data_IF_714314963514
#
_entry.id   IF_714314963514
#
_cell.length_a   1.000
_cell.length_b   1.000
_cell.length_c   1.000
_cell.angle_alpha   90.00
_cell.angle_beta   90.00
_cell.angle_gamma   90.00
#
_symmetry.space_group_name_H-M   'P 1'
#
loop_
_entity.id
_entity.type
_entity.pdbx_description
1 polymer ?
#
# COMPACT_ATOMS: atom_id res chain seq x y z
N UNK A 1 -21.40 -20.42 14.43
CA UNK A 1 -20.94 -19.27 14.67
C UNK A 1 -19.19 -18.92 13.96
N UNK A 2 -19.67 -17.96 13.31
CA UNK A 2 -18.16 -17.45 12.88
C UNK A 2 -17.78 -15.96 13.44
N UNK A 3 -16.39 -16.42 14.26
CA UNK A 3 -16.27 -15.45 15.35
C UNK A 3 -15.60 -14.35 14.57
N UNK A 4 -15.74 -12.92 15.23
CA UNK A 4 -15.21 -12.04 14.52
C UNK A 4 -13.53 -11.98 13.86
N UNK A 5 -12.90 -11.40 13.10
CA UNK A 5 -11.74 -11.01 13.06
C UNK A 5 -11.09 -10.24 13.60
N UNK A 6 -9.74 -10.92 14.37
CA UNK A 6 -8.85 -10.15 14.84
C UNK A 6 -8.43 -8.89 14.41
N UNK A 7 -7.72 -8.04 14.99
CA UNK A 7 -7.14 -7.01 14.45
C UNK A 7 -5.38 -7.15 14.15
N UNK A 8 -5.51 -6.98 13.21
CA UNK A 8 -4.12 -7.22 12.81
C UNK A 8 -2.80 -7.02 13.72
N UNK A 9 -1.75 -7.31 14.66
CA UNK A 9 -0.94 -6.75 14.92
C UNK A 9 0.55 -7.04 14.40
N UNK A 10 1.23 -5.61 14.27
CA UNK A 10 2.15 -5.45 13.42
C UNK A 10 3.62 -6.61 14.27
N UNK A 11 4.26 -7.23 13.65
CA UNK A 11 5.53 -7.49 14.10
C UNK A 11 6.70 -6.75 13.97
N UNK A 12 7.08 -5.67 14.69
CA UNK A 12 8.51 -4.77 14.96
C UNK A 12 9.71 -4.97 14.01
N UNK A 13 9.64 -3.96 13.61
CA UNK A 13 10.43 -3.70 12.02
C UNK A 13 12.34 -3.46 12.86
N UNK A 14 13.24 -3.98 12.09
CA UNK A 14 14.45 -3.57 12.64
C UNK A 14 15.18 -2.63 12.04
N UNK A 15 15.02 -1.13 12.40
CA UNK A 15 15.72 -0.18 12.22
C UNK A 15 16.73 -0.29 12.12
N UNK A 16 17.78 -0.88 12.47
CA UNK A 16 19.90 -1.09 12.34
C UNK A 16 19.86 -1.61 10.82
N UNK A 17 18.76 -2.86 10.36
CA UNK A 17 18.95 -3.39 9.15
C UNK A 17 18.12 -2.59 8.43
N UNK A 18 17.56 -1.58 8.67
CA UNK A 18 16.69 -0.90 7.27
C UNK A 18 15.46 -2.19 6.82
N UNK A 19 15.07 -2.28 7.87
CA UNK A 19 13.67 -3.39 7.05
C UNK A 19 12.58 -2.69 6.63
N UNK A 20 11.62 -2.95 5.87
CA UNK A 20 10.53 -2.65 5.96
C UNK A 20 9.56 -3.87 5.19
N UNK A 21 8.19 -3.05 5.18
CA UNK A 21 7.28 -4.09 4.95
C UNK A 21 6.78 -4.29 3.61
N UNK A 22 6.24 -4.90 2.61
CA UNK A 22 5.93 -5.33 1.66
C UNK A 22 4.27 -5.75 1.47
N UNK A 23 3.41 -5.45 0.92
CA UNK A 23 2.37 -6.28 0.77
C UNK A 23 1.92 -7.38 -0.20
N UNK A 24 2.08 -8.54 -0.08
CA UNK A 24 1.89 -9.27 -1.18
C UNK A 24 0.34 -9.82 -1.29
N UNK A 25 -0.03 -8.85 -2.03
CA UNK A 25 -1.34 -8.54 -2.46
C UNK A 25 -2.02 -9.88 -2.96
N UNK A 26 -3.03 -10.64 -2.67
CA UNK A 26 -3.65 -11.92 -3.37
C UNK A 26 -4.08 -11.57 -4.90
N UNK A 27 -4.56 -12.16 -5.59
CA UNK A 27 -5.44 -12.17 -6.91
C UNK A 27 -6.84 -12.12 -6.25
N UNK A 28 -7.77 -11.65 -7.00
CA UNK A 28 -8.85 -12.19 -6.55
C UNK A 28 -9.87 -10.98 -7.91
N UNK A 29 -11.29 -10.69 -7.53
CA UNK A 29 -12.25 -10.17 -8.67
C UNK A 29 -12.67 -9.35 -7.81
N UNK A 30 -13.59 -8.12 -8.27
CA UNK A 30 -13.90 -7.27 -7.75
C UNK A 30 -14.76 -7.43 -6.56
N UNK A 31 -15.80 -8.63 -6.92
CA UNK A 31 -16.65 -8.80 -5.54
C UNK A 31 -15.64 -9.59 -4.23
N UNK A 32 -14.36 -10.29 -4.61
CA UNK A 32 -13.79 -11.04 -3.25
C UNK A 32 -13.59 -9.79 -2.96
N UNK A 33 -13.28 -10.03 -1.24
CA UNK A 33 -12.41 -10.04 -0.13
C UNK A 33 -11.23 -9.65 -0.58
N UNK A 34 -10.66 -8.27 -0.59
CA UNK A 34 -8.68 -7.87 -0.51
C UNK A 34 -8.60 -8.91 0.69
N UNK A 35 -7.37 -9.30 0.35
CA UNK A 35 -6.61 -9.89 0.97
C UNK A 35 -4.99 -10.11 0.39
N UNK A 36 -4.23 -10.55 1.75
CA UNK A 36 -2.61 -10.54 1.39
C UNK A 36 -2.16 -11.01 2.44
N UNK A 37 -0.38 -10.60 2.51
CA UNK A 37 0.29 -11.24 3.83
C UNK A 37 1.50 -10.11 3.49
N UNK A 38 1.69 -9.22 4.48
CA UNK A 38 2.81 -8.48 5.33
C UNK A 38 4.03 -9.59 4.84
N UNK A 39 5.13 -8.94 4.11
CA UNK A 39 6.01 -9.64 4.56
C UNK A 39 7.36 -8.42 4.60
N UNK A 40 8.19 -8.69 5.93
CA UNK A 40 8.98 -7.76 6.53
C UNK A 40 10.66 -8.55 5.55
N UNK A 41 11.38 -7.54 4.53
CA UNK A 41 12.54 -7.62 4.31
C UNK A 41 13.56 -6.63 4.77
N UNK A 42 14.87 -6.72 4.75
CA UNK A 42 15.30 -5.37 4.48
C UNK A 42 14.88 -4.94 3.12
N UNK A 43 15.67 -3.30 3.63
CA UNK A 43 15.50 -2.65 2.24
C UNK A 43 16.88 -2.88 1.79
N UNK A 44 16.88 -3.76 0.60
CA UNK A 44 17.91 -4.22 -0.57
C UNK A 44 17.33 -3.57 -2.01
N UNK A 45 18.23 -3.63 -2.54
CA UNK A 45 17.74 -2.97 -3.69
C UNK A 45 17.65 -4.10 -5.23
N UNK A 46 17.63 -5.18 -4.09
CA UNK A 46 17.10 -6.30 -5.19
C UNK A 46 15.78 -7.12 -5.31
N UNK A 47 14.91 -6.90 -4.54
CA UNK A 47 13.74 -7.38 -4.20
C UNK A 47 12.57 -6.38 -4.93
N UNK A 48 12.03 -6.51 -6.27
CA UNK A 48 11.69 -5.38 -6.88
C UNK A 48 10.20 -5.73 -6.06
N UNK A 49 9.86 -4.22 -5.81
CA UNK A 49 8.26 -4.25 -5.66
C UNK A 49 7.75 -2.73 -5.98
N UNK A 50 6.37 -2.72 -6.53
CA UNK A 50 5.50 -1.87 -6.64
C UNK A 50 5.29 -0.63 -5.62
N UNK A 51 5.37 -0.03 -5.61
CA UNK A 51 4.86 1.57 -4.67
C UNK A 51 3.58 2.26 -4.96
N UNK A 52 2.68 2.45 -4.33
CA UNK A 52 1.47 2.89 -4.29
C UNK A 52 1.65 4.60 -3.65
N UNK A 53 1.40 5.02 -4.56
CA UNK A 53 1.20 7.19 -4.40
C UNK A 53 -0.35 6.97 -4.41
N UNK A 54 -1.09 7.54 -3.26
CA UNK A 54 -3.04 8.03 -3.77
C UNK A 54 -3.06 8.68 -2.46
N UNK A 55 -4.40 9.52 -2.91
CA UNK A 55 -4.84 10.42 -1.81
C UNK A 55 -5.56 9.97 -0.56
N UNK A 56 -5.54 9.82 0.18
CA UNK A 56 -6.11 9.60 1.44
C UNK A 56 -7.49 9.09 1.90
N UNK A 57 -7.96 9.79 1.47
CA UNK A 57 -9.62 9.87 1.49
C UNK A 57 -9.87 10.70 3.09
N UNK A 58 -11.14 10.04 2.94
CA UNK A 58 -11.42 10.59 4.46
C UNK A 58 -11.31 9.60 5.75
N UNK A 59 -10.55 9.43 6.88
CA UNK A 59 -10.03 8.41 7.48
C UNK A 59 -10.88 8.10 8.68
N UNK A 60 -12.12 8.78 8.21
CA UNK A 60 -13.33 7.73 9.51
C UNK A 60 -13.70 6.82 8.39
N UNK A 61 -13.60 6.93 7.44
CA UNK A 61 -14.83 6.12 6.35
C UNK A 61 -13.90 4.57 5.97
N UNK A 62 -13.61 3.75 6.91
CA UNK A 62 -12.74 2.56 6.99
C UNK A 62 -13.68 1.41 6.41
N UNK A 63 -12.62 0.73 5.66
CA UNK A 63 -13.32 -0.71 5.24
C UNK A 63 -11.58 -1.94 5.72
N UNK A 64 -12.42 -2.90 6.11
CA UNK A 64 -11.18 -4.13 6.36
C UNK A 64 -10.37 -4.60 5.01
N UNK A 65 -8.85 -4.98 5.25
CA UNK A 65 -8.19 -6.25 4.21
C UNK A 65 -7.63 -7.11 5.28
N UNK A 66 -7.80 -8.23 4.65
CA UNK A 66 -7.30 -9.16 5.60
C UNK A 66 -5.75 -9.87 5.08
N UNK A 67 -5.26 -10.37 6.41
CA UNK A 67 -3.83 -10.00 6.62
C UNK A 67 -3.54 -11.66 6.63
N UNK A 68 -4.19 -12.31 7.67
CA UNK A 68 -4.20 -13.74 8.06
C UNK A 68 -5.44 -14.58 7.64
N UNK A 69 -5.52 -15.56 8.40
CA UNK A 69 -6.96 -16.45 8.36
C UNK A 69 -7.94 -15.68 9.23
N UNK A 70 -7.58 -14.97 10.12
CA UNK A 70 -8.68 -14.14 11.00
C UNK A 70 -7.86 -12.79 11.52
N UNK A 71 -7.50 -12.45 10.64
CA UNK A 71 -6.86 -10.74 10.94
C UNK A 71 -6.54 -10.16 9.80
N UNK A 72 -7.65 -8.46 10.26
CA UNK A 72 -7.88 -7.53 9.46
C UNK A 72 -7.54 -6.48 9.44
N UNK A 73 -6.65 -5.59 9.16
CA UNK A 73 -6.18 -4.26 9.25
C UNK A 73 -7.53 -3.05 8.69
N UNK A 74 -8.29 -1.98 9.50
CA UNK A 74 -9.07 -0.89 8.87
C UNK A 74 -7.76 -0.18 7.99
N UNK A 75 -8.22 -0.26 7.00
CA UNK A 75 -7.64 0.83 6.14
C UNK A 75 -9.06 1.97 5.58
N UNK A 76 -8.39 3.47 4.71
CA UNK A 76 -9.63 4.05 4.09
C UNK A 76 -10.26 3.24 3.12
N UNK A 77 -11.32 3.62 2.76
CA UNK A 77 -12.18 3.11 1.85
C UNK A 77 -12.14 3.23 0.62
N UNK A 78 -11.00 4.41 0.27
CA UNK A 78 -10.57 5.06 -1.00
C UNK A 78 -9.29 4.47 -1.56
N UNK A 79 -8.17 3.91 0.09
CA UNK A 79 -7.03 2.40 -0.41
C UNK A 79 -7.75 1.51 -0.77
N UNK A 80 -8.73 1.02 -0.22
CA UNK A 80 -9.57 -0.37 -0.59
C UNK A 80 -10.04 -0.21 -2.12
N UNK A 81 -10.56 0.84 -2.40
CA UNK A 81 -11.25 0.75 -3.75
C UNK A 81 -10.10 0.81 -4.86
N UNK A 82 -8.55 1.45 -4.44
CA UNK A 82 -7.47 1.62 -5.16
C UNK A 82 -6.86 0.07 -5.22
N UNK A 83 -7.26 -0.89 -4.29
CA UNK A 83 -6.48 -2.10 -4.19
C UNK A 83 -7.36 -3.02 -4.82
N UNK A 84 -8.74 -2.72 -4.68
CA UNK A 84 -9.53 -3.91 -5.56
C UNK A 84 -8.92 -3.30 -7.22
N UNK A 85 -8.91 -1.95 -8.07
CA UNK A 85 -8.74 -1.86 -9.56
C UNK A 85 -7.14 -2.62 -9.32
N UNK A 86 -5.96 -2.26 -8.24
CA UNK A 86 -4.72 -2.53 -8.37
C UNK A 86 -4.76 -4.26 -8.78
N UNK A 87 -5.47 -5.21 -7.79
CA UNK A 87 -5.28 -6.48 -7.55
C UNK A 87 -5.53 -7.07 -9.48
N UNK A 88 -4.81 -8.12 -10.10
CA UNK A 88 -4.96 -8.88 -10.82
C UNK A 88 -5.65 -9.97 -10.45
N UNK A 89 -6.28 -10.42 -11.26
CA UNK A 89 -7.36 -11.73 -11.00
C UNK A 89 -6.71 -13.03 -11.13
N UNK A 90 -5.30 -13.40 -11.38
CA UNK A 90 -4.69 -14.31 -10.98
C UNK A 90 -3.32 -14.46 -10.88
N UNK A 91 -2.87 -12.96 -10.71
CA UNK A 91 -1.75 -12.89 -10.10
C UNK A 91 -1.52 -12.01 -8.92
N UNK A 92 -0.10 -12.44 -8.07
CA UNK A 92 0.01 -11.84 -6.85
C UNK A 92 0.85 -10.28 -7.25
N UNK A 93 0.83 -9.44 -6.45
CA UNK A 93 1.31 -7.88 -6.88
C UNK A 93 2.06 -7.67 -5.05
N UNK A 94 3.33 -7.80 -5.02
CA UNK A 94 3.98 -6.75 -4.09
C UNK A 94 4.24 -5.63 -4.39
N UNK A 95 3.45 -4.99 -3.60
CA UNK A 95 3.34 -3.43 -3.45
C UNK A 95 3.70 -2.76 -2.02
N UNK A 96 4.06 -2.12 -2.02
CA UNK A 96 4.27 -1.22 -1.08
C UNK A 96 3.45 0.44 -0.95
N UNK A 97 3.07 0.23 0.44
CA UNK A 97 1.75 1.40 0.84
C UNK A 97 1.78 1.84 1.93
N UNK A 98 2.42 3.33 2.38
CA UNK A 98 2.57 4.18 4.06
C UNK A 98 1.43 3.05 4.70
N UNK A 99 0.13 3.51 4.42
CA UNK A 99 -0.93 2.97 5.66
C UNK A 99 -1.05 1.57 5.68
N UNK A 100 -0.27 0.79 5.25
CA UNK A 100 -0.82 -0.55 5.31
C UNK A 100 0.93 -1.15 5.95
N UNK A 101 1.66 -0.68 5.17
CA UNK A 101 3.26 -1.05 5.43
C UNK A 101 4.12 -0.73 6.79
N UNK A 102 3.51 0.30 7.22
CA UNK A 102 3.77 1.24 8.35
C UNK A 102 2.77 1.03 9.46
N UNK A 103 3.68 0.40 10.61
CA UNK A 103 3.11 0.59 11.77
C UNK A 103 2.32 2.15 12.39
N UNK A 104 1.35 2.56 11.81
CA UNK A 104 1.21 4.29 12.00
C UNK A 104 0.72 4.46 13.47
N UNK A 105 0.82 3.38 14.37
CA UNK A 105 0.52 3.75 16.17
C UNK A 105 1.52 3.78 16.85
N UNK A 106 2.99 3.17 15.99
CA UNK A 106 4.14 3.05 16.26
C UNK A 106 4.86 4.24 16.06
N UNK A 107 5.36 5.31 16.92
CA UNK A 107 5.89 6.85 16.84
C UNK A 107 6.99 6.93 16.35
N UNK A 108 8.00 5.69 16.67
CA UNK A 108 9.19 5.25 16.20
C UNK A 108 9.36 4.42 14.93
N UNK A 109 8.66 3.50 14.91
CA UNK A 109 8.35 2.74 13.74
C UNK A 109 8.20 3.99 12.07
N UNK A 110 7.33 4.60 12.54
CA UNK A 110 6.32 5.76 11.75
C UNK A 110 7.59 6.65 11.08
N UNK A 111 8.30 7.29 12.23
CA UNK A 111 9.76 8.16 11.95
C UNK A 111 10.28 7.77 11.21
N UNK A 112 11.11 6.71 11.41
CA UNK A 112 11.86 6.15 10.92
C UNK A 112 11.89 5.64 9.10
N UNK A 113 10.21 4.55 8.59
CA UNK A 113 9.78 4.32 7.78
C UNK A 113 9.85 5.97 6.93
N UNK A 114 9.10 6.96 7.65
CA UNK A 114 9.14 8.38 6.78
C UNK A 114 10.13 8.83 6.42
N UNK A 115 11.34 8.46 7.05
CA UNK A 115 12.81 8.91 6.50
C UNK A 115 13.15 7.95 5.76
N UNK A 116 12.54 7.34 5.20
CA UNK A 116 13.01 6.43 4.23
C UNK A 116 12.30 6.44 2.96
N UNK A 117 11.49 7.01 3.23
CA UNK A 117 10.38 6.77 2.27
C UNK A 117 10.53 7.44 0.26
N UNK A 118 11.73 8.66 0.55
CA UNK A 118 12.13 9.09 -0.63
C UNK A 118 13.14 7.62 -1.52
N UNK A 119 13.57 7.18 -0.44
CA UNK A 119 14.62 5.77 -0.94
C UNK A 119 13.07 4.93 -1.51
N UNK A 120 12.27 4.20 -0.57
CA UNK A 120 11.66 3.87 -0.74
C UNK A 120 10.73 3.63 -2.48
N UNK A 121 10.02 4.50 -2.77
CA UNK A 121 9.55 5.11 -3.72
C UNK A 121 10.85 5.06 -4.94
N UNK A 122 12.04 5.64 -5.13
CA UNK A 122 12.97 5.74 -5.96
C UNK A 122 12.98 4.28 -6.22
N UNK A 123 13.25 3.49 -5.02
CA UNK A 123 13.74 1.81 -5.63
C UNK A 123 12.52 1.07 -5.84
N UNK A 124 11.36 1.61 -6.12
CA UNK A 124 10.23 0.74 -6.46
C UNK A 124 10.15 0.64 -8.05
N UNK A 125 10.25 -0.39 -8.39
CA UNK A 125 10.32 -1.07 -10.09
C UNK A 125 9.06 -0.16 -10.48
N UNK A 126 8.03 0.39 -9.95
CA UNK A 126 7.07 0.76 -10.61
C UNK A 126 6.29 1.93 -9.65
N UNK A 127 6.19 3.09 -9.54
CA UNK A 127 5.32 3.98 -9.07
C UNK A 127 3.70 4.12 -9.33
N UNK A 128 2.88 2.96 -8.60
CA UNK A 128 1.36 3.60 -9.23
C UNK A 128 0.88 5.09 -8.86
N UNK A 129 0.07 5.47 -9.71
CA UNK A 129 -0.62 6.34 -9.23
C UNK A 129 -2.22 6.25 -8.93
N UNK A 130 -2.71 6.61 -8.12
CA UNK A 130 -4.39 6.89 -7.61
C UNK A 130 -5.03 7.94 -7.15
N UNK A 131 -5.70 8.34 -7.76
CA UNK A 131 -6.18 9.68 -7.26
C UNK A 131 -7.85 9.89 -7.89
N UNK A 132 -8.08 10.57 -7.66
CA UNK A 132 -9.98 10.91 -7.23
C UNK A 132 -10.68 11.14 -9.12
N UNK A 133 -11.72 10.21 -9.19
CA UNK A 133 -12.12 10.53 -10.93
C UNK A 133 -12.72 11.76 -10.86
N UNK A 134 -12.43 12.52 -9.59
CA UNK A 134 -12.66 14.82 -10.51
C UNK A 134 -11.45 15.13 -10.72
N UNK A 135 -10.12 14.10 -11.50
CA UNK A 135 -9.27 15.35 -11.56
C UNK A 135 -9.86 15.51 -13.40
N UNK A 136 -10.24 16.70 -13.00
CA UNK A 136 -10.59 18.42 -14.51
C UNK A 136 -9.13 17.72 -15.11
N UNK A 137 -9.26 16.94 -16.30
CA UNK A 137 -8.20 17.04 -17.35
C UNK A 137 -7.70 18.08 -17.98
N UNK A 138 -8.15 19.56 -17.21
CA UNK A 138 -7.88 20.93 -17.12
C UNK A 138 -6.99 21.30 -15.96
N UNK A 139 -6.72 20.05 -15.26
CA UNK A 139 -6.16 20.55 -13.73
C UNK A 139 -4.84 20.36 -13.70
N UNK A 140 -3.83 21.77 -13.34
CA UNK A 140 -2.13 21.20 -13.44
C UNK A 140 -1.55 20.27 -13.20
N UNK A 141 -2.47 19.81 -12.40
CA UNK A 141 -2.04 18.28 -11.79
C UNK A 141 -1.48 16.86 -12.90
N UNK A 142 -2.90 17.09 -13.82
CA UNK A 142 -2.75 16.18 -14.79
C UNK A 142 -1.93 16.16 -15.82
N UNK A 143 -1.88 17.94 -16.06
CA UNK A 143 -0.83 18.69 -17.29
C UNK A 143 0.59 18.49 -16.84
N UNK A 144 1.17 17.70 -15.34
CA UNK A 144 2.74 17.10 -14.65
C UNK A 144 2.46 15.88 -14.95
N UNK A 145 1.36 15.04 -14.61
CA UNK A 145 1.39 13.65 -15.07
C UNK A 145 1.68 13.43 -16.30
N UNK A 146 1.09 13.97 -17.52
CA UNK A 146 1.10 13.53 -18.95
C UNK A 146 2.32 14.13 -19.49
N UNK A 147 3.54 14.45 -18.53
CA UNK A 147 5.05 14.93 -18.64
C UNK A 147 5.73 13.94 -18.48
N UNK A 148 5.58 13.29 -18.08
CA UNK A 148 6.51 12.09 -16.98
C UNK A 148 6.29 10.61 -17.90
N UNK A 149 5.12 10.57 -18.81
CA UNK A 149 5.04 9.49 -19.90
C UNK A 149 5.76 9.53 -20.82
N UNK A 150 6.86 10.67 -21.12
CA UNK A 150 7.25 11.02 -22.11
C UNK A 150 8.96 10.90 -22.00
N UNK A 151 8.99 10.49 -20.70
CA UNK A 151 10.67 10.28 -20.58
C UNK A 151 10.94 8.88 -20.67
N UNK A 152 10.82 7.91 -21.24
CA UNK A 152 10.63 6.48 -20.57
C UNK A 152 11.35 6.54 -22.68
#
# INVERSE_FOLDING_TARGET
MEQPPNIYAYQALNAATREIRVLKLHPGREADKISGELLTTVFDSRSPYDALSYQWGNPTVTKPIYLGPNEELQITSFLREALTFIRKHDEVIIIWIDAICISQKDVSERNHQVSMMKEIYSNARTVRVWLNQEIDSSSPCFAILAKLDKCS
#
